data_IF_233532891775
#
_entry.id   IF_233532891775
#
_cell.length_a   1.000
_cell.length_b   1.000
_cell.length_c   1.000
_cell.angle_alpha   90.00
_cell.angle_beta   90.00
_cell.angle_gamma   90.00
#
_symmetry.space_group_name_H-M   'P 1'
#
loop_
_entity.id
_entity.type
_entity.pdbx_description
1 polymer ?
#
# COMPACT_ATOMS: atom_id res chain seq x y z
N UNK A 1 -20.85 12.77 9.70
CA UNK A 1 -19.54 13.00 9.32
C UNK A 1 -18.81 11.95 7.93
N UNK A 2 -19.20 12.03 6.70
CA UNK A 2 -19.28 10.93 5.90
C UNK A 2 -17.50 11.11 5.33
N UNK A 3 -16.60 10.08 5.91
CA UNK A 3 -15.23 10.09 5.13
C UNK A 3 -14.80 9.65 3.69
N UNK A 4 -16.05 8.98 3.20
CA UNK A 4 -15.93 8.81 1.64
C UNK A 4 -15.42 9.24 1.14
N UNK A 5 -16.31 10.86 0.99
CA UNK A 5 -15.99 11.65 -0.08
C UNK A 5 -14.70 12.44 -0.15
N UNK A 6 -13.72 12.63 1.05
CA UNK A 6 -12.73 13.49 1.45
C UNK A 6 -11.18 12.91 0.70
N UNK A 7 -11.32 11.42 0.84
CA UNK A 7 -10.17 10.69 0.68
C UNK A 7 -9.44 10.63 -0.89
N UNK A 8 -9.88 11.55 -1.62
CA UNK A 8 -10.11 11.45 -3.45
C UNK A 8 -8.79 12.79 -3.46
N UNK A 9 -8.31 13.53 -2.16
CA UNK A 9 -7.86 15.03 -3.05
C UNK A 9 -6.44 15.08 -2.22
N UNK A 10 -5.95 14.20 -2.46
CA UNK A 10 -4.25 14.08 -2.42
C UNK A 10 -4.21 15.21 -4.33
N UNK A 11 -3.79 16.36 -4.03
CA UNK A 11 -3.80 16.76 -5.25
C UNK A 11 -3.59 16.59 -6.70
N UNK A 12 -4.96 15.82 -7.21
CA UNK A 12 -4.97 14.96 -8.32
C UNK A 12 -4.72 15.63 -9.98
N UNK A 13 -4.29 17.06 -9.60
CA UNK A 13 -4.23 18.09 -11.05
C UNK A 13 -2.58 17.84 -10.97
N UNK A 14 -1.69 17.90 -9.86
CA UNK A 14 -0.24 18.00 -10.13
C UNK A 14 0.30 16.47 -10.39
N UNK A 15 -0.45 15.47 -9.89
CA UNK A 15 0.15 14.02 -10.49
C UNK A 15 -0.34 13.63 -11.45
N UNK A 16 -1.52 14.15 -12.35
CA UNK A 16 -2.00 13.58 -13.18
C UNK A 16 -1.22 13.78 -14.25
N UNK A 17 -0.41 14.52 -14.75
CA UNK A 17 0.38 14.59 -15.62
C UNK A 17 1.66 13.79 -15.66
N UNK A 18 1.57 12.92 -14.18
CA UNK A 18 2.66 11.67 -14.08
C UNK A 18 2.51 10.27 -14.86
N UNK A 19 0.78 10.45 -14.37
CA UNK A 19 0.91 8.52 -14.70
C UNK A 19 0.09 8.70 -16.06
N UNK A 20 -0.18 7.40 -16.39
CA UNK A 20 -1.02 7.00 -17.51
C UNK A 20 -2.54 6.94 -16.92
N UNK A 21 -2.56 6.48 -15.70
CA UNK A 21 -4.56 6.46 -15.62
C UNK A 21 -4.41 6.88 -13.93
N UNK A 22 -5.31 6.73 -13.13
CA UNK A 22 -5.38 7.42 -11.82
C UNK A 22 -4.59 6.11 -10.92
N UNK A 23 -4.20 7.26 -10.14
CA UNK A 23 -2.76 5.63 -9.16
C UNK A 23 -3.88 5.24 -7.91
N UNK A 24 -2.94 4.22 -7.69
CA UNK A 24 -3.19 3.62 -6.74
C UNK A 24 -3.36 3.97 -5.48
N UNK A 25 -4.47 3.96 -4.30
CA UNK A 25 -3.93 4.67 -3.31
C UNK A 25 -4.24 3.85 -2.34
N UNK A 26 -3.88 3.45 -1.13
CA UNK A 26 -3.50 2.88 0.13
C UNK A 26 -3.66 2.85 1.41
N UNK A 27 -4.61 3.18 2.32
CA UNK A 27 -4.32 4.23 3.44
C UNK A 27 -4.30 3.28 4.48
N UNK A 28 -3.44 3.13 5.23
CA UNK A 28 -3.83 2.26 6.83
C UNK A 28 -3.64 3.72 7.95
N UNK A 29 -3.07 3.32 8.66
CA UNK A 29 -2.64 4.29 10.57
C UNK A 29 -2.14 5.39 10.01
N UNK A 30 -0.66 4.64 9.94
CA UNK A 30 0.29 5.27 9.62
C UNK A 30 0.84 6.03 7.99
N UNK A 31 0.63 5.29 7.18
CA UNK A 31 0.91 5.88 6.06
C UNK A 31 -0.14 5.97 5.08
N UNK A 32 0.11 6.56 3.83
CA UNK A 32 -0.74 6.73 2.58
C UNK A 32 -0.07 6.03 1.77
N UNK A 33 -0.19 5.23 0.84
CA UNK A 33 0.75 4.61 -0.18
C UNK A 33 0.21 5.19 -1.58
N UNK A 34 1.00 5.82 -1.92
CA UNK A 34 0.86 6.01 -3.99
C UNK A 34 0.78 5.57 -4.76
N UNK A 35 0.77 4.82 -5.90
CA UNK A 35 1.21 4.20 -6.77
C UNK A 35 0.82 4.31 -8.01
N UNK A 36 1.51 5.23 -8.92
CA UNK A 36 1.22 5.46 -10.46
C UNK A 36 1.43 4.66 -11.33
N UNK A 37 0.78 4.19 -12.20
CA UNK A 37 0.76 3.46 -13.87
C UNK A 37 1.79 4.34 -14.77
N UNK A 38 3.46 4.36 -14.66
CA UNK A 38 4.11 4.80 -15.72
C UNK A 38 3.65 3.85 -17.19
N UNK A 39 4.16 5.29 -18.34
CA UNK A 39 4.41 4.27 -19.76
C UNK A 39 5.53 3.50 -19.51
N UNK A 40 5.88 2.23 -20.28
CA UNK A 40 6.61 1.13 -20.55
C UNK A 40 7.80 2.04 -21.53
N UNK A 41 9.03 1.85 -21.28
CA UNK A 41 9.75 2.44 -22.20
C UNK A 41 9.90 1.92 -23.34
N UNK A 42 9.91 2.51 -24.63
CA UNK A 42 9.99 1.91 -25.60
C UNK A 42 11.49 0.94 -25.66
N UNK A 43 10.75 -0.18 -26.22
CA UNK A 43 11.94 -1.40 -26.33
C UNK A 43 11.74 -1.93 -27.84
N UNK A 44 12.44 -2.58 -28.30
CA UNK A 44 11.91 -3.38 -29.83
C UNK A 44 11.21 -4.54 -29.69
N UNK A 45 11.01 -5.08 -30.08
CA UNK A 45 10.24 -6.28 -30.32
C UNK A 45 10.40 -7.39 -29.65
N UNK A 46 11.77 -7.70 -30.28
CA UNK A 46 13.02 -8.79 -29.99
C UNK A 46 13.60 -8.22 -28.65
N UNK A 47 13.02 -7.60 -27.21
CA UNK A 47 14.22 -7.27 -26.29
C UNK A 47 13.63 -8.50 -25.31
N UNK A 48 14.83 -8.90 -24.79
CA UNK A 48 14.55 -9.67 -23.90
C UNK A 48 14.23 -9.32 -22.58
N UNK A 49 13.52 -10.17 -21.85
CA UNK A 49 12.96 -10.15 -20.47
C UNK A 49 14.05 -9.42 -19.48
N UNK A 50 15.04 -9.97 -19.23
CA UNK A 50 16.23 -8.99 -18.50
C UNK A 50 16.43 -7.63 -19.13
N UNK A 51 16.55 -6.96 -20.11
CA UNK A 51 16.38 -5.81 -21.05
C UNK A 51 14.86 -4.91 -20.81
N UNK A 52 14.19 -5.90 -20.68
CA UNK A 52 12.44 -4.70 -20.46
C UNK A 52 12.58 -4.31 -18.64
N UNK A 53 13.49 -5.82 -17.49
CA UNK A 53 13.40 -5.48 -16.56
C UNK A 53 14.13 -4.40 -16.09
N UNK A 54 15.46 -4.20 -16.78
CA UNK A 54 16.42 -3.09 -16.77
C UNK A 54 15.65 -1.74 -17.51
N UNK A 55 15.29 -2.04 -18.12
CA UNK A 55 14.44 -0.61 -18.60
C UNK A 55 13.31 0.05 -17.88
N UNK A 56 12.57 -1.21 -17.28
CA UNK A 56 11.24 -0.83 -16.17
C UNK A 56 12.09 -0.08 -15.20
N UNK A 57 13.33 -0.91 -14.88
CA UNK A 57 14.47 -0.68 -13.57
C UNK A 57 14.81 1.22 -13.62
N UNK A 58 15.08 1.40 -14.93
CA UNK A 58 15.72 2.65 -15.75
C UNK A 58 14.73 3.89 -15.51
N UNK A 59 13.13 3.54 -15.99
CA UNK A 59 12.12 4.46 -15.95
C UNK A 59 12.14 4.79 -14.73
N UNK A 60 11.84 3.89 -13.51
CA UNK A 60 11.19 3.87 -12.38
C UNK A 60 11.90 4.92 -11.77
N UNK A 61 12.88 4.93 -11.94
CA UNK A 61 14.51 5.48 -11.39
C UNK A 61 14.64 7.12 -11.92
N UNK A 62 14.55 7.51 -13.22
CA UNK A 62 14.17 8.58 -13.69
C UNK A 62 13.20 9.40 -13.41
N UNK A 63 11.44 8.76 -12.97
CA UNK A 63 10.69 9.70 -12.96
C UNK A 63 10.94 10.06 -10.94
N UNK A 64 11.58 8.88 -10.14
CA UNK A 64 11.89 9.00 -8.85
C UNK A 64 13.14 10.40 -8.90
N UNK A 65 13.59 10.03 -9.84
CA UNK A 65 14.77 11.96 -9.53
C UNK A 65 13.90 12.63 -10.09
N UNK A 66 13.07 13.06 -11.05
CA UNK A 66 12.51 13.98 -11.89
C UNK A 66 11.16 14.86 -11.01
N UNK A 67 10.55 13.96 -10.43
CA UNK A 67 9.66 14.15 -9.67
C UNK A 67 9.83 14.22 -8.13
N UNK A 68 10.91 14.49 -7.86
CA UNK A 68 11.34 14.31 -5.76
C UNK A 68 10.78 15.34 -5.42
N UNK A 69 10.75 16.69 -6.04
CA UNK A 69 10.82 17.81 -5.18
C UNK A 69 9.48 18.09 -5.03
N UNK A 70 8.47 17.79 -5.92
CA UNK A 70 6.88 18.13 -6.14
C UNK A 70 5.86 16.54 -4.97
N UNK A 71 7.02 15.45 -5.39
CA UNK A 71 6.44 14.76 -4.51
C UNK A 71 6.97 14.88 -2.91
N UNK A 72 7.58 15.69 -2.16
CA UNK A 72 7.70 15.51 -1.33
C UNK A 72 7.71 16.73 -0.48
N UNK A 73 6.74 18.03 -1.51
CA UNK A 73 6.09 18.58 -1.04
C UNK A 73 4.13 18.26 -0.79
N UNK A 74 4.16 17.55 -1.80
CA UNK A 74 2.80 16.76 -1.46
C UNK A 74 3.01 16.05 -0.22
N UNK A 75 3.88 15.27 -0.39
CA UNK A 75 4.07 14.63 1.26
C UNK A 75 3.92 14.91 2.21
N UNK A 76 4.54 16.51 2.24
CA UNK A 76 4.33 17.52 3.62
C UNK A 76 2.68 18.05 3.84
N UNK A 77 2.47 18.46 2.54
CA UNK A 77 0.90 19.14 3.02
C UNK A 77 -0.07 17.93 3.34
N UNK A 78 0.39 16.30 2.83
CA UNK A 78 -0.93 15.39 2.74
C UNK A 78 -0.27 15.24 4.36
N UNK A 79 1.13 14.82 5.25
CA UNK A 79 1.30 14.75 6.19
C UNK A 79 0.42 15.54 7.24
N UNK A 80 0.66 16.95 6.85
CA UNK A 80 -0.11 18.08 8.19
C UNK A 80 -1.58 18.06 7.89
N UNK A 81 -1.87 17.68 6.65
CA UNK A 81 -3.47 17.57 6.90
C UNK A 81 -4.09 16.38 7.33
N UNK A 82 -3.46 15.11 6.71
CA UNK A 82 -3.86 13.67 7.60
C UNK A 82 -3.22 13.26 8.72
N UNK A 83 -1.90 13.69 9.38
CA UNK A 83 -1.34 12.95 10.14
C UNK A 83 -0.65 11.81 9.93
N UNK A 84 -0.42 11.40 8.31
CA UNK A 84 0.21 10.30 8.05
C UNK A 84 1.44 10.43 7.09
N UNK A 85 2.30 9.50 6.97
CA UNK A 85 2.95 9.13 6.21
C UNK A 85 3.13 9.18 4.87
N UNK A 86 3.56 9.77 3.61
CA UNK A 86 3.66 9.37 2.88
C UNK A 86 4.45 8.41 1.79
N UNK A 87 3.86 7.34 1.22
CA UNK A 87 4.72 6.60 0.58
C UNK A 87 5.07 6.43 -1.16
N UNK A 88 5.71 6.51 -1.94
CA UNK A 88 5.70 6.59 -3.01
C UNK A 88 6.20 5.79 -3.97
N UNK A 89 5.21 5.00 -4.74
CA UNK A 89 5.58 3.92 -5.54
C UNK A 89 5.46 4.11 -7.13
N UNK A 90 5.38 3.54 -7.89
CA UNK A 90 5.24 3.59 -9.56
C UNK A 90 5.45 1.63 -10.22
N UNK A 91 4.71 1.89 -10.65
CA UNK A 91 4.02 0.45 -11.73
C UNK A 91 4.68 0.65 -13.05
N UNK A 92 5.27 -0.54 -13.70
CA UNK A 92 6.36 -0.13 -14.73
C UNK A 92 6.39 -1.53 -15.68
N UNK A 93 5.45 -1.93 -16.61
CA UNK A 93 5.87 -3.30 -17.96
C UNK A 93 5.02 -4.38 -16.51
N UNK A 94 4.47 -3.83 -15.31
CA UNK A 94 3.90 -5.21 -14.62
C UNK A 94 4.21 -4.97 -12.91
N UNK A 95 5.69 -3.95 -13.12
CA UNK A 95 6.77 -4.26 -11.97
C UNK A 95 6.44 -3.44 -11.01
N UNK A 96 5.89 -3.81 -9.95
CA UNK A 96 5.41 -2.70 -9.34
C UNK A 96 7.33 -2.15 -8.04
N UNK A 97 7.16 -0.88 -8.02
CA UNK A 97 8.79 -0.53 -7.21
C UNK A 97 8.06 1.10 -6.22
N UNK A 98 8.21 0.51 -5.19
CA UNK A 98 8.13 1.08 -3.99
C UNK A 98 9.67 2.40 -3.77
N UNK A 99 9.40 3.25 -3.39
CA UNK A 99 10.41 4.29 -3.02
C UNK A 99 11.09 4.52 -1.65
N UNK A 100 9.82 4.16 -0.94
CA UNK A 100 9.78 4.12 0.34
C UNK A 100 9.04 3.37 1.53
N UNK A 101 9.82 2.66 2.43
CA UNK A 101 9.54 1.44 2.71
C UNK A 101 9.06 2.17 4.18
N UNK A 102 8.07 2.44 5.26
CA UNK A 102 7.94 3.04 6.48
C UNK A 102 8.22 1.07 7.15
N UNK A 103 8.67 1.28 7.88
CA UNK A 103 8.68 0.43 9.24
C UNK A 103 8.18 0.87 10.44
N UNK A 104 7.12 0.41 10.92
CA UNK A 104 6.56 0.73 12.15
C UNK A 104 6.17 -0.30 13.59
N UNK A 105 6.82 -0.34 14.53
CA UNK A 105 7.29 -1.27 15.61
C UNK A 105 5.65 -1.89 15.94
N UNK A 106 5.31 -3.03 15.64
CA UNK A 106 4.29 -3.84 16.34
C UNK A 106 4.54 -4.47 17.69
N UNK A 107 4.18 -4.27 18.78
CA UNK A 107 4.86 -4.91 20.23
C UNK A 107 3.47 -6.37 20.22
N UNK A 108 3.94 -7.27 20.21
CA UNK A 108 2.91 -8.45 20.58
C UNK A 108 3.64 -9.64 21.97
N UNK A 109 2.84 -10.06 22.23
CA UNK A 109 3.29 -11.05 23.41
C UNK A 109 2.92 -12.38 23.32
N UNK A 110 4.16 -13.38 23.00
CA UNK A 110 3.99 -14.96 22.75
C UNK A 110 4.44 -15.36 23.64
N UNK A 111 3.55 -16.63 23.46
CA UNK A 111 3.93 -17.97 24.53
C UNK A 111 4.97 -18.93 23.76
N UNK A 112 4.92 -19.75 24.87
CA UNK A 112 5.94 -21.05 24.35
C UNK A 112 6.28 -21.44 23.30
N UNK A 113 4.89 -22.05 22.57
CA UNK A 113 4.78 -22.18 21.39
C UNK A 113 4.84 -21.64 20.42
N UNK A 114 4.72 -20.79 19.98
CA UNK A 114 5.23 -19.31 19.16
C UNK A 114 6.40 -19.00 19.50
N UNK A 115 7.07 -18.98 20.25
CA UNK A 115 8.75 -18.56 20.69
C UNK A 115 9.29 -19.31 19.75
N UNK A 116 8.99 -20.80 19.92
CA UNK A 116 9.59 -22.01 19.78
C UNK A 116 9.25 -22.07 17.74
N UNK A 117 8.45 -21.62 17.37
CA UNK A 117 8.53 -21.50 16.05
C UNK A 117 9.31 -20.49 15.40
N UNK A 118 9.50 -19.45 15.88
CA UNK A 118 10.41 -18.03 15.78
C UNK A 118 12.06 -18.24 15.67
N UNK A 119 12.25 -19.60 17.16
CA UNK A 119 13.66 -19.74 17.56
C UNK A 119 14.14 -20.42 16.05
N UNK A 120 12.91 -21.87 15.69
CA UNK A 120 13.39 -22.74 14.66
C UNK A 120 13.56 -22.08 13.47
N UNK A 121 12.93 -21.13 13.17
CA UNK A 121 13.52 -20.25 12.01
C UNK A 121 14.73 -19.55 11.91
N UNK A 122 15.04 -18.39 13.16
CA UNK A 122 16.50 -18.12 13.34
C UNK A 122 17.30 -19.44 13.38
N UNK A 123 17.31 -20.58 14.20
CA UNK A 123 18.46 -21.75 13.68
C UNK A 123 18.70 -22.34 12.60
N UNK A 124 17.20 -22.24 11.68
CA UNK A 124 17.51 -22.74 10.35
C UNK A 124 18.00 -21.63 9.58
N UNK A 125 18.15 -20.59 9.75
CA UNK A 125 19.07 -19.41 8.87
C UNK A 125 17.79 -18.76 7.82
N UNK A 126 16.77 -18.81 7.88
CA UNK A 126 15.41 -18.10 7.60
C UNK A 126 15.68 -16.81 7.71
N UNK A 127 15.39 -16.17 9.25
CA UNK A 127 15.59 -15.42 9.63
C UNK A 127 16.96 -15.14 10.19
N UNK A 128 17.54 -13.75 10.70
CA UNK A 128 17.95 -13.78 11.61
C UNK A 128 18.02 -13.34 13.23
N UNK A 129 16.46 -12.82 13.82
CA UNK A 129 15.94 -12.36 14.43
C UNK A 129 14.58 -12.82 14.85
N UNK A 130 14.32 -13.06 15.81
CA UNK A 130 12.91 -13.44 16.33
C UNK A 130 11.84 -12.12 15.63
N UNK A 131 12.61 -11.21 16.10
CA UNK A 131 11.71 -9.96 14.63
C UNK A 131 11.45 -10.19 13.58
N UNK A 132 12.23 -10.67 12.83
CA UNK A 132 12.67 -10.89 11.68
C UNK A 132 11.50 -12.32 11.00
N UNK A 133 11.95 -13.26 11.82
CA UNK A 133 10.92 -14.25 12.04
C UNK A 133 9.51 -14.25 12.05
N UNK A 134 8.98 -13.43 12.89
CA UNK A 134 8.08 -12.72 12.72
C UNK A 134 7.33 -11.98 11.85
N UNK A 135 8.18 -11.10 10.85
CA UNK A 135 7.30 -10.27 10.06
C UNK A 135 7.81 -11.28 9.00
N UNK A 136 8.49 -12.57 8.61
CA UNK A 136 8.43 -13.29 7.81
C UNK A 136 7.38 -14.04 7.89
N UNK A 137 6.99 -14.51 9.26
CA UNK A 137 5.35 -15.07 9.29
C UNK A 137 4.35 -14.69 8.59
N UNK A 138 4.36 -13.08 8.82
CA UNK A 138 3.06 -12.61 8.72
C UNK A 138 2.71 -12.00 7.38
N UNK A 139 4.00 -12.25 6.69
CA UNK A 139 4.43 -12.29 5.24
C UNK A 139 3.90 -13.40 4.59
N UNK A 140 4.44 -14.59 5.28
CA UNK A 140 3.87 -16.16 4.60
C UNK A 140 2.46 -16.70 5.06
N UNK A 141 1.61 -15.55 5.77
CA UNK A 141 0.22 -15.52 5.93
C UNK A 141 -0.33 -14.77 5.02
N UNK A 142 0.27 -13.39 4.86
CA UNK A 142 -0.72 -12.43 3.47
C UNK A 142 -0.45 -13.28 2.16
N UNK A 143 0.39 -13.89 1.72
CA UNK A 143 0.34 -15.11 0.50
C UNK A 143 -0.52 -16.09 0.51
N UNK A 144 -0.45 -16.74 1.60
CA UNK A 144 -1.25 -18.17 1.38
C UNK A 144 -2.55 -17.48 1.45
N UNK A 145 -3.06 -16.57 2.25
CA UNK A 145 -4.11 -15.96 3.02
C UNK A 145 -5.23 -14.98 2.00
N UNK A 146 -4.32 -14.51 0.73
CA UNK A 146 -4.57 -13.61 0.31
C UNK A 146 -6.28 -13.34 -0.10
N UNK A 147 -7.08 -14.24 -0.31
CA UNK A 147 -8.31 -14.20 -1.40
C UNK A 147 -9.14 -14.42 0.38
N UNK A 148 -8.85 -14.93 1.56
CA UNK A 148 -9.87 -14.97 3.15
C UNK A 148 -9.39 -13.26 2.94
N UNK A 149 -7.99 -12.58 3.07
CA UNK A 149 -8.21 -11.19 3.47
C UNK A 149 -8.91 -10.65 2.91
N UNK A 150 -8.91 -10.85 1.54
CA UNK A 150 -9.57 -9.97 0.45
C UNK A 150 -11.29 -9.93 0.78
N UNK A 151 -11.46 -11.08 1.28
CA UNK A 151 -12.94 -11.28 1.33
C UNK A 151 -13.40 -10.40 2.78
N UNK A 152 -12.17 -10.56 3.37
CA UNK A 152 -12.76 -9.92 5.34
C UNK A 152 -12.58 -8.59 5.04
N UNK A 153 -11.61 -7.85 3.98
CA UNK A 153 -11.49 -6.30 4.27
C UNK A 153 -13.45 -5.74 3.15
N UNK A 154 -13.39 -6.24 2.26
CA UNK A 154 -14.85 -6.54 1.58
C UNK A 154 -16.12 -6.43 2.56
N UNK A 155 -15.90 -7.11 3.55
CA UNK A 155 -16.84 -7.46 4.64
C UNK A 155 -17.06 -6.33 5.56
N UNK A 156 -15.87 -5.87 5.58
CA UNK A 156 -15.84 -4.63 6.79
C UNK A 156 -16.24 -3.45 6.44
N UNK A 157 -16.19 -3.12 4.91
CA UNK A 157 -16.51 -2.10 4.01
C UNK A 157 -18.37 -2.44 4.21
N UNK A 158 -18.68 -2.84 3.66
CA UNK A 158 -20.27 -3.43 4.02
C UNK A 158 -20.77 -3.25 5.53
N UNK A 159 -19.82 -3.61 6.25
CA UNK A 159 -20.34 -3.10 7.25
C UNK A 159 -20.03 -1.81 7.78
N UNK A 160 -19.08 -0.75 7.95
CA UNK A 160 -19.12 0.34 7.79
C UNK A 160 -20.18 1.05 6.91
N UNK A 161 -20.56 0.74 6.02
CA UNK A 161 -21.83 1.16 4.80
C UNK A 161 -22.83 0.85 5.84
N UNK A 162 -23.40 0.01 6.18
CA UNK A 162 -24.62 0.10 7.20
C UNK A 162 -24.22 1.23 8.41
N UNK A 163 -23.20 1.01 9.19
CA UNK A 163 -22.73 1.40 10.14
C UNK A 163 -23.14 3.28 9.77
N UNK A 164 -22.64 3.61 8.79
CA UNK A 164 -22.61 5.16 8.20
C UNK A 164 -24.33 5.27 7.41
N UNK A 165 -25.13 4.25 7.29
CA UNK A 165 -26.83 4.55 6.46
C UNK A 165 -27.09 4.54 8.16
N UNK A 166 -26.97 4.00 9.57
CA UNK A 166 -28.06 4.19 10.71
C UNK A 166 -28.99 2.98 10.64
N UNK A 167 -30.06 3.27 11.65
CA UNK A 167 -31.13 2.90 11.55
C UNK A 167 -32.15 3.63 10.88
N UNK A 168 -32.97 2.63 10.00
CA UNK A 168 -34.15 3.30 9.24
C UNK A 168 -34.70 4.57 10.45
N UNK A 169 -35.03 5.64 9.88
CA UNK A 169 -36.18 6.93 10.40
C UNK A 169 -37.51 6.89 10.02
N UNK A 170 -37.91 5.27 9.67
CA UNK A 170 -39.10 5.18 9.43
C UNK A 170 -39.98 4.81 10.14
N UNK A 171 -40.29 5.65 11.39
CA UNK A 171 -41.50 5.11 11.83
C UNK A 171 -41.76 6.87 12.38
N UNK A 172 -42.50 7.93 11.66
CA UNK A 172 -42.85 8.92 12.15
C UNK A 172 -44.21 9.19 10.94
N UNK A 173 -44.90 8.93 10.73
CA UNK A 173 -46.60 9.24 10.34
C UNK A 173 -47.61 8.15 10.28
N UNK A 174 -47.90 7.76 11.78
CA UNK A 174 -49.31 7.27 11.63
C UNK A 174 -49.40 8.18 13.00
N UNK A 175 -50.55 8.96 12.63
CA UNK A 175 -51.84 9.76 13.68
C UNK A 175 -52.46 10.61 12.72
#
# INVERSE_FOLDING_TARGET
MNPSSSENTIDNDTARGWFTGPAEVTVDREEITVVGTLAPPALGEDASDAERSAAADGRAKAYREDTREARIDIAREAEHRFGRKVAWGVEVDGRRVLFTHLAVPVMTRLRQPERLVLDTLVAAGVARSRSEALAWSVRLVGRNAEEWLGELRSAMENVERVRSQGPDSSDSSAS
#
